data_IF_112539155519
#
_entry.id   IF_112539155519
#
_cell.length_a   1.000
_cell.length_b   1.000
_cell.length_c   1.000
_cell.angle_alpha   90.00
_cell.angle_beta   90.00
_cell.angle_gamma   90.00
#
_symmetry.space_group_name_H-M   'P 1'
#
loop_
_entity.id
_entity.type
_entity.pdbx_description
1 polymer ?
#
# COMPACT_ATOMS: atom_id res chain seq x y z
N UNK A 1 -24.19 -9.83 -13.85
CA UNK A 1 -24.03 -10.06 -15.11
C UNK A 1 -24.11 -11.54 -15.08
N UNK A 2 -23.05 -12.67 -15.41
CA UNK A 2 -22.87 -13.75 -15.04
C UNK A 2 -23.45 -14.63 -14.10
N UNK A 3 -23.14 -14.33 -12.83
CA UNK A 3 -24.07 -14.75 -11.59
C UNK A 3 -25.36 -14.52 -11.43
N UNK A 4 -25.69 -13.78 -12.28
CA UNK A 4 -27.63 -13.89 -12.31
C UNK A 4 -27.93 -15.12 -13.33
N UNK A 5 -27.22 -14.95 -14.92
CA UNK A 5 -27.74 -15.51 -15.83
C UNK A 5 -27.39 -16.83 -16.48
N UNK A 6 -26.16 -16.63 -15.72
CA UNK A 6 -25.47 -18.15 -16.38
C UNK A 6 -25.12 -19.26 -15.23
N UNK A 7 -24.41 -18.38 -13.90
CA UNK A 7 -24.35 -19.87 -12.79
C UNK A 7 -25.75 -20.16 -12.18
N UNK A 8 -27.22 -20.00 -12.78
CA UNK A 8 -28.11 -20.51 -11.93
C UNK A 8 -28.00 -21.99 -12.57
N UNK A 9 -27.86 -22.00 -13.73
CA UNK A 9 -28.56 -23.35 -14.46
C UNK A 9 -27.29 -23.58 -14.98
N UNK A 10 -27.28 -25.28 -15.39
CA UNK A 10 -26.65 -26.26 -15.17
C UNK A 10 -25.81 -26.81 -16.85
N UNK A 11 -26.91 -26.28 -17.90
CA UNK A 11 -26.71 -26.31 -19.48
C UNK A 11 -27.04 -25.27 -20.37
N UNK A 12 -26.33 -25.31 -21.12
CA UNK A 12 -26.25 -24.11 -22.18
C UNK A 12 -27.65 -23.84 -22.60
N UNK A 13 -28.40 -25.06 -22.91
CA UNK A 13 -29.70 -24.79 -23.54
C UNK A 13 -30.98 -23.78 -22.80
N UNK A 14 -30.55 -24.34 -21.36
CA UNK A 14 -31.31 -23.39 -20.07
C UNK A 14 -30.77 -22.09 -20.15
N UNK A 15 -29.85 -21.74 -20.47
CA UNK A 15 -29.22 -20.76 -20.33
C UNK A 15 -29.52 -19.51 -21.58
N UNK A 16 -29.87 -20.18 -22.22
CA UNK A 16 -29.79 -19.30 -23.82
C UNK A 16 -31.50 -18.48 -24.09
N UNK A 17 -32.67 -19.43 -22.79
CA UNK A 17 -33.78 -19.02 -23.01
C UNK A 17 -33.84 -17.76 -21.25
N UNK A 18 -32.35 -18.05 -20.44
CA UNK A 18 -32.42 -16.55 -19.51
C UNK A 18 -31.48 -16.06 -20.13
N UNK A 19 -31.59 -15.36 -21.86
CA UNK A 19 -31.15 -14.43 -21.79
C UNK A 19 -31.26 -12.58 -21.02
N UNK A 20 -30.81 -12.09 -20.92
CA UNK A 20 -30.69 -10.54 -20.48
C UNK A 20 -31.22 -9.81 -21.13
N UNK A 21 -31.90 -8.91 -21.04
CA UNK A 21 -32.85 -8.11 -21.57
C UNK A 21 -32.01 -7.03 -22.99
N UNK A 22 -30.86 -6.52 -22.45
CA UNK A 22 -29.65 -5.42 -22.80
C UNK A 22 -28.77 -5.98 -23.50
N UNK A 23 -28.61 -7.75 -23.59
CA UNK A 23 -27.60 -8.04 -24.47
C UNK A 23 -28.88 -9.08 -26.10
N UNK A 24 -27.84 -9.02 -26.85
CA UNK A 24 -28.24 -9.31 -28.32
C UNK A 24 -28.56 -11.24 -28.04
N UNK A 25 -29.02 -11.65 -29.38
CA UNK A 25 -28.87 -12.93 -28.80
C UNK A 25 -27.50 -13.86 -29.47
N UNK A 26 -26.78 -13.11 -30.34
CA UNK A 26 -25.39 -13.38 -30.58
C UNK A 26 -24.40 -13.51 -29.67
N UNK A 27 -24.37 -11.97 -28.82
CA UNK A 27 -23.73 -11.71 -27.56
C UNK A 27 -23.80 -12.61 -26.47
N UNK A 28 -25.38 -12.86 -26.20
CA UNK A 28 -25.17 -14.30 -25.25
C UNK A 28 -25.02 -15.17 -25.50
N UNK A 29 -25.33 -16.28 -26.62
CA UNK A 29 -24.61 -17.31 -26.96
C UNK A 29 -23.13 -17.15 -27.53
N UNK A 30 -22.45 -16.23 -27.30
CA UNK A 30 -20.75 -15.98 -27.51
C UNK A 30 -20.19 -15.88 -25.76
N UNK A 31 -21.18 -15.38 -24.85
CA UNK A 31 -20.86 -14.98 -23.72
C UNK A 31 -20.87 -16.77 -22.89
N UNK A 32 -21.65 -17.40 -23.03
CA UNK A 32 -22.18 -19.20 -22.26
C UNK A 32 -21.09 -19.83 -23.11
N UNK A 33 -20.64 -19.69 -24.16
CA UNK A 33 -19.68 -20.70 -25.37
C UNK A 33 -18.06 -19.95 -24.21
N UNK A 34 -17.74 -18.47 -24.35
CA UNK A 34 -16.61 -18.02 -23.67
C UNK A 34 -16.59 -18.95 -22.27
N UNK A 35 -17.51 -18.80 -20.94
CA UNK A 35 -17.44 -18.93 -20.52
C UNK A 35 -17.25 -20.03 -19.85
N UNK A 36 -17.80 -21.32 -20.61
CA UNK A 36 -17.91 -22.64 -20.80
C UNK A 36 -16.29 -23.03 -20.88
N UNK A 37 -15.81 -22.56 -21.29
CA UNK A 37 -14.24 -22.33 -21.83
C UNK A 37 -13.33 -23.02 -20.85
N UNK A 38 -12.44 -24.10 -20.62
CA UNK A 38 -11.35 -24.43 -19.89
C UNK A 38 -10.59 -23.38 -19.70
N UNK A 39 -10.45 -22.13 -20.57
CA UNK A 39 -9.62 -21.29 -20.25
C UNK A 39 -9.96 -20.18 -19.50
N UNK A 40 -11.34 -19.52 -19.54
CA UNK A 40 -11.98 -18.55 -18.78
C UNK A 40 -12.71 -19.15 -16.88
N UNK A 41 -12.31 -20.81 -17.00
CA UNK A 41 -12.97 -21.27 -15.96
C UNK A 41 -11.41 -21.21 -15.14
N UNK A 42 -10.60 -21.22 -15.61
CA UNK A 42 -9.36 -21.66 -14.82
C UNK A 42 -8.44 -20.12 -14.23
N UNK A 43 -8.75 -19.22 -15.37
CA UNK A 43 -8.88 -17.42 -14.97
C UNK A 43 -9.29 -16.82 -14.12
N UNK A 44 -11.18 -17.72 -13.76
CA UNK A 44 -12.15 -17.54 -13.10
C UNK A 44 -10.97 -17.99 -11.57
N UNK A 45 -11.21 -19.19 -11.64
CA UNK A 45 -11.16 -19.89 -10.11
C UNK A 45 -9.59 -19.32 -9.83
N UNK A 46 -8.39 -18.75 -10.42
CA UNK A 46 -7.56 -18.64 -10.18
C UNK A 46 -7.80 -16.64 -9.66
N UNK A 47 -8.34 -16.12 -10.42
CA UNK A 47 -8.84 -14.65 -9.87
C UNK A 47 -9.40 -14.66 -8.38
N UNK A 48 -10.78 -16.13 -7.79
CA UNK A 48 -11.38 -16.25 -7.17
C UNK A 48 -10.34 -16.43 -5.75
N UNK A 49 -9.16 -17.39 -6.04
CA UNK A 49 -8.61 -17.76 -5.14
C UNK A 49 -7.08 -16.30 -4.69
N UNK A 50 -6.79 -15.66 -5.39
CA UNK A 50 -6.13 -14.39 -5.67
C UNK A 50 -6.79 -13.11 -4.87
N UNK A 51 -8.50 -12.72 -4.89
CA UNK A 51 -9.17 -12.34 -4.56
C UNK A 51 -9.38 -12.83 -3.09
N UNK A 52 -9.35 -13.68 -2.56
CA UNK A 52 -9.20 -14.68 -1.38
C UNK A 52 -8.55 -13.95 -0.20
N UNK A 53 -7.01 -13.83 -0.84
CA UNK A 53 -5.86 -13.51 -0.43
C UNK A 53 -5.65 -12.48 -0.15
N UNK A 54 -6.72 -11.68 -0.34
CA UNK A 54 -6.52 -9.97 -0.35
C UNK A 54 -6.97 -9.47 1.23
N UNK A 55 -6.31 -9.48 1.98
CA UNK A 55 -5.98 -9.55 3.53
C UNK A 55 -6.77 -7.83 3.68
N UNK A 56 -5.61 -6.57 2.90
CA UNK A 56 -6.48 -5.23 3.27
C UNK A 56 -7.06 -5.18 1.81
N UNK A 57 -8.17 -4.15 2.41
CA UNK A 57 -9.18 -3.44 1.32
C UNK A 57 -8.72 -1.72 1.43
N UNK A 58 -9.19 -1.74 0.39
CA UNK A 58 -8.93 0.15 -0.51
C UNK A 58 -10.59 0.24 -0.58
N UNK A 59 -10.51 1.66 -0.91
CA UNK A 59 -12.24 2.65 -0.83
C UNK A 59 -12.01 3.47 -1.34
N UNK A 60 -10.98 3.94 -2.41
CA UNK A 60 -10.68 5.00 -3.23
C UNK A 60 -11.07 4.93 -4.23
N UNK A 61 -11.57 3.84 -5.07
CA UNK A 61 -12.39 3.77 -6.36
C UNK A 61 -11.67 3.85 -7.18
N UNK A 62 -11.98 4.40 -8.31
CA UNK A 62 -11.21 5.38 -9.19
C UNK A 62 -10.26 6.44 -9.11
N UNK A 63 -10.42 6.91 -8.23
CA UNK A 63 -9.15 8.06 -8.07
C UNK A 63 -7.84 7.31 -7.68
N UNK A 64 -6.90 7.83 -8.83
CA UNK A 64 -5.65 7.12 -8.27
C UNK A 64 -5.18 8.03 -6.94
N UNK A 65 -3.92 7.61 -6.65
CA UNK A 65 -2.98 7.68 -4.97
C UNK A 65 -2.88 9.59 -5.44
N UNK A 66 -2.16 10.15 -6.81
CA UNK A 66 -1.74 11.26 -7.24
C UNK A 66 -3.16 12.54 -6.86
N UNK A 67 -4.37 11.77 -7.40
CA UNK A 67 -5.60 12.91 -7.30
C UNK A 67 -6.17 12.99 -5.46
N UNK A 68 -5.89 11.81 -4.56
CA UNK A 68 -6.12 12.21 -3.61
C UNK A 68 -5.29 12.82 -2.79
N UNK A 69 -4.05 12.87 -3.38
CA UNK A 69 -3.38 13.53 -2.07
C UNK A 69 -3.41 14.86 -2.77
N UNK A 70 -3.32 15.60 -4.08
CA UNK A 70 -4.17 17.13 -4.51
C UNK A 70 -5.13 17.39 -4.03
N UNK A 71 -6.35 16.44 -3.92
CA UNK A 71 -7.81 16.86 -3.45
C UNK A 71 -7.46 17.20 -1.73
N UNK A 72 -6.63 16.12 -0.97
CA UNK A 72 -6.71 16.24 0.07
C UNK A 72 -5.62 17.99 0.79
N UNK A 73 -4.32 18.32 -0.22
CA UNK A 73 -3.52 19.29 0.04
C UNK A 73 -4.52 20.65 -0.30
N UNK A 74 -5.43 20.47 -1.28
CA UNK A 74 -6.22 21.80 -1.16
C UNK A 74 -7.07 21.90 -0.31
N UNK A 75 -7.35 21.14 0.75
CA UNK A 75 -8.36 21.32 1.74
C UNK A 75 -7.92 21.55 3.58
N UNK A 76 -5.91 21.64 3.23
CA UNK A 76 -5.21 21.95 4.08
C UNK A 76 -5.43 23.43 3.72
N UNK A 77 -4.82 24.40 4.97
CA UNK A 77 -4.52 25.40 4.96
C UNK A 77 -2.85 25.64 4.76
N UNK A 78 -2.46 24.71 5.01
CA UNK A 78 -0.81 24.75 4.42
C UNK A 78 -0.51 24.22 2.99
N UNK A 79 -1.36 23.81 1.93
CA UNK A 79 -1.55 23.04 1.42
C UNK A 79 -0.37 21.83 1.07
N UNK A 80 -0.12 21.44 2.40
CA UNK A 80 0.63 20.07 2.68
C UNK A 80 0.21 19.12 1.95
N UNK A 81 1.08 18.05 1.15
CA UNK A 81 0.58 16.80 0.45
C UNK A 81 0.56 15.79 1.95
N UNK A 82 -0.38 15.04 1.98
CA UNK A 82 -0.58 13.76 2.70
C UNK A 82 0.47 13.20 3.00
N UNK A 83 0.99 12.91 4.46
CA UNK A 83 1.68 11.99 4.76
C UNK A 83 1.58 10.36 4.58
N UNK A 84 2.86 9.37 4.56
CA UNK A 84 1.82 8.13 4.28
C UNK A 84 1.05 7.42 4.72
N UNK A 85 1.24 7.75 6.39
CA UNK A 85 0.25 7.17 7.26
C UNK A 85 -1.47 7.91 7.04
N UNK A 86 -1.41 9.29 7.03
CA UNK A 86 -2.64 9.98 6.21
C UNK A 86 -3.13 9.04 5.33
N UNK A 87 -2.42 9.16 3.49
CA UNK A 87 -2.54 8.18 2.67
C UNK A 87 -3.32 6.87 2.81
N UNK A 88 -2.92 6.50 4.39
CA UNK A 88 -3.39 4.51 4.40
C UNK A 88 -4.61 5.32 4.90
N UNK A 89 -4.76 6.27 6.10
CA UNK A 89 -6.56 6.44 6.52
C UNK A 89 -7.26 7.13 5.57
N UNK A 90 -6.88 7.99 4.52
CA UNK A 90 -7.73 8.45 3.48
C UNK A 90 -8.38 6.88 2.72
N UNK A 91 -7.61 6.28 2.38
CA UNK A 91 -7.77 5.10 1.36
C UNK A 91 -8.59 3.58 1.95
N UNK A 92 -8.49 3.47 3.55
CA UNK A 92 -8.87 2.74 4.09
C UNK A 92 -10.13 2.91 5.36
N UNK A 93 -10.73 4.45 4.71
CA UNK A 93 -11.97 4.68 5.65
C UNK A 93 -13.10 5.02 4.71
N UNK A 94 -14.07 4.55 5.31
CA UNK A 94 -15.48 5.21 4.17
C UNK A 94 -15.74 6.51 4.64
N UNK A 95 -17.46 6.53 3.84
CA UNK A 95 -17.37 8.54 4.16
C UNK A 95 -18.07 8.51 5.13
N UNK A 96 -18.54 7.23 5.61
CA UNK A 96 -18.83 8.05 7.39
C UNK A 96 -18.31 7.79 8.38
N UNK A 97 -16.18 7.95 8.33
CA UNK A 97 -15.35 7.47 9.02
C UNK A 97 -15.11 6.53 9.82
N UNK A 98 -16.17 5.58 9.46
CA UNK A 98 -15.51 4.40 10.27
C UNK A 98 -14.28 3.68 8.96
N UNK A 99 -13.26 2.96 9.52
CA UNK A 99 -12.80 1.70 8.80
C UNK A 99 -13.31 0.91 7.66
N UNK A 100 -12.35 0.74 6.92
CA UNK A 100 -12.93 -0.54 6.02
C UNK A 100 -13.65 -2.26 6.31
N UNK A 101 -12.08 -2.51 7.20
CA UNK A 101 -12.41 -3.78 7.33
C UNK A 101 -11.80 -3.71 9.06
N UNK A 102 -11.74 -4.46 9.91
CA UNK A 102 -11.29 -4.82 11.10
C UNK A 102 -9.28 -4.58 11.05
N UNK A 103 -8.86 -5.12 10.12
CA UNK A 103 -7.49 -5.54 10.23
C UNK A 103 -7.41 -3.73 9.54
N UNK A 104 -7.87 -2.92 8.79
CA UNK A 104 -6.95 -1.30 7.97
C UNK A 104 -7.62 -0.79 9.52
N UNK A 105 -8.83 -0.91 10.60
CA UNK A 105 -8.68 -0.51 11.99
C UNK A 105 -7.47 -1.07 12.80
N UNK A 106 -7.32 -2.04 13.11
CA UNK A 106 -6.05 -2.53 13.89
C UNK A 106 -4.59 -1.81 13.38
N UNK A 107 -4.33 -1.44 11.72
CA UNK A 107 -3.36 -0.91 11.28
C UNK A 107 -3.25 0.81 11.62
N UNK A 108 -4.81 1.22 11.55
CA UNK A 108 -4.25 2.89 11.89
C UNK A 108 -4.43 2.67 13.56
N UNK A 109 -4.88 1.81 14.38
CA UNK A 109 -4.74 1.78 15.66
C UNK A 109 -3.16 1.94 15.95
N UNK A 110 -2.61 0.94 15.68
CA UNK A 110 -0.66 0.65 16.07
C UNK A 110 -0.59 2.26 15.07
N UNK A 111 -0.48 2.99 13.88
CA UNK A 111 -0.13 3.89 13.74
C UNK A 111 -0.25 4.97 14.58
N UNK A 112 -1.55 5.28 15.37
CA UNK A 112 -1.67 5.91 16.42
C UNK A 112 -1.28 5.83 17.55
N UNK A 113 -0.71 4.62 17.85
CA UNK A 113 -0.22 4.50 19.26
C UNK A 113 1.33 4.92 18.63
N UNK A 114 1.63 4.69 17.94
CA UNK A 114 3.26 4.87 17.77
C UNK A 114 3.47 6.12 17.51
N UNK A 115 2.57 6.82 16.89
CA UNK A 115 2.72 8.24 16.58
C UNK A 115 2.59 8.85 18.19
N UNK A 116 1.79 8.51 18.58
CA UNK A 116 2.03 9.45 20.35
C UNK A 116 3.00 8.84 21.26
N UNK A 117 3.40 7.94 20.87
CA UNK A 117 4.68 7.83 21.63
C UNK A 117 5.93 8.76 21.65
N UNK A 118 6.28 9.19 23.09
CA UNK A 118 7.45 10.38 22.73
C UNK A 118 9.11 9.68 22.28
N UNK A 119 9.18 10.02 21.77
CA UNK A 119 10.59 9.11 20.86
C UNK A 119 11.22 8.85 21.83
N UNK A 120 11.21 7.06 21.60
CA UNK A 120 12.39 6.34 22.60
C UNK A 120 12.15 4.70 23.08
N UNK A 121 11.55 4.25 22.05
CA UNK A 121 11.45 2.43 21.99
C UNK A 121 12.00 2.13 20.72
N UNK A 122 13.06 2.78 20.60
CA UNK A 122 13.87 1.47 19.36
C UNK A 122 13.69 -0.09 20.12
N UNK A 123 12.61 -0.72 20.08
CA UNK A 123 12.53 -2.57 20.00
C UNK A 123 13.65 -2.19 18.85
N UNK A 124 14.98 -2.67 19.16
CA UNK A 124 16.23 -3.18 19.27
C UNK A 124 15.85 -4.75 18.50
N UNK A 125 16.44 -5.12 17.33
CA UNK A 125 17.02 -5.95 16.76
C UNK A 125 18.85 -5.57 16.02
N UNK A 126 19.40 -5.26 17.45
CA UNK A 126 21.32 -4.77 17.96
C UNK A 126 21.80 -4.19 16.44
N UNK A 127 22.58 -3.25 16.33
CA UNK A 127 23.33 -3.09 17.64
C UNK A 127 24.31 -1.47 17.85
N UNK A 128 24.15 -1.46 18.77
CA UNK A 128 24.61 0.18 19.34
C UNK A 128 25.60 0.62 18.61
N UNK A 129 25.83 2.13 18.57
CA UNK A 129 26.62 2.59 19.07
C UNK A 129 26.16 4.49 18.87
N UNK A 130 26.19 5.27 19.82
CA UNK A 130 26.01 6.42 19.76
C UNK A 130 26.93 7.19 19.40
N UNK A 131 26.89 8.50 19.08
CA UNK A 131 27.63 9.44 18.71
C UNK A 131 26.55 10.67 18.66
N UNK A 132 26.29 11.44 19.71
CA UNK A 132 25.20 12.59 19.74
C UNK A 132 26.43 13.70 19.13
N UNK A 133 26.07 13.64 17.92
CA UNK A 133 26.91 15.12 17.29
C UNK A 133 25.72 16.24 16.85
N UNK A 134 25.30 17.55 17.72
CA UNK A 134 24.79 18.13 17.77
C UNK A 134 25.58 19.08 16.11
N UNK A 135 24.00 19.28 15.50
CA UNK A 135 24.39 19.91 14.30
C UNK A 135 22.88 21.09 14.31
N UNK A 136 22.90 22.23 14.94
CA UNK A 136 21.87 23.63 14.66
C UNK A 136 22.67 24.05 13.37
N UNK A 137 21.08 23.66 12.49
CA UNK A 137 20.79 24.05 11.56
C UNK A 137 19.38 24.07 11.13
N UNK A 138 18.65 25.09 11.33
CA UNK A 138 17.39 25.03 11.63
C UNK A 138 16.76 25.58 10.11
N UNK A 139 15.86 24.88 9.73
CA UNK A 139 14.76 25.80 9.03
C UNK A 139 14.23 24.36 7.73
N UNK A 140 15.03 24.09 6.98
CA UNK A 140 14.53 22.88 6.12
C UNK A 140 14.51 21.48 6.94
N UNK A 141 15.18 21.11 7.44
CA UNK A 141 15.36 19.84 8.09
C UNK A 141 14.24 19.08 8.55
N UNK A 142 13.19 19.99 9.67
CA UNK A 142 12.47 19.56 10.31
C UNK A 142 11.03 19.17 9.30
N UNK A 143 11.13 19.80 8.08
CA UNK A 143 10.01 18.27 7.53
C UNK A 143 10.43 17.21 6.61
N UNK A 144 12.42 16.99 6.42
CA UNK A 144 12.35 15.81 6.15
C UNK A 144 12.83 15.39 7.22
N UNK A 145 12.78 15.36 8.26
CA UNK A 145 13.00 14.86 9.43
C UNK A 145 11.60 14.16 9.88
N UNK A 146 10.85 14.90 10.42
CA UNK A 146 9.32 14.25 10.43
C UNK A 146 8.59 13.40 9.23
N UNK A 147 9.37 13.50 7.78
CA UNK A 147 8.64 12.43 7.13
C UNK A 147 9.46 11.29 7.09
N UNK A 148 10.70 10.85 7.17
CA UNK A 148 11.55 10.26 7.49
C UNK A 148 10.96 9.40 8.85
N UNK A 149 10.78 9.63 9.87
CA UNK A 149 9.68 9.15 10.72
C UNK A 149 8.86 8.34 11.31
N UNK A 150 8.08 9.06 9.99
CA UNK A 150 6.54 8.61 9.58
C UNK A 150 7.10 7.37 8.46
N UNK A 151 7.91 7.52 7.78
CA UNK A 151 8.16 6.61 6.75
C UNK A 151 8.55 5.23 7.58
N UNK A 152 9.40 5.54 8.34
CA UNK A 152 9.74 4.41 9.84
C UNK A 152 8.66 4.14 10.59
N UNK A 153 7.53 4.53 11.07
CA UNK A 153 6.27 3.64 11.91
C UNK A 153 5.75 3.12 10.64
N UNK A 154 5.69 3.31 9.08
CA UNK A 154 5.03 2.92 8.38
C UNK A 154 5.70 1.21 7.98
N UNK A 155 7.12 1.69 7.97
CA UNK A 155 7.62 0.65 7.96
C UNK A 155 7.85 -0.50 9.12
N UNK A 156 7.55 0.19 10.24
CA UNK A 156 7.80 -0.95 11.81
C UNK A 156 6.21 -2.02 11.50
N UNK A 157 4.89 -1.02 11.20
CA UNK A 157 3.92 -1.80 10.61
C UNK A 157 3.31 -1.90 9.81
N UNK A 158 3.55 -1.80 8.95
CA UNK A 158 3.51 -2.45 7.45
C UNK A 158 4.32 -3.61 6.88
N UNK A 159 5.72 -3.62 7.32
CA UNK A 159 7.08 -4.62 7.47
C UNK A 159 7.80 -3.58 6.00
N UNK A 160 9.06 -4.13 5.90
CA UNK A 160 9.83 -3.62 4.79
C UNK A 160 8.96 -3.86 3.05
N UNK A 161 9.44 -3.05 2.36
CA UNK A 161 9.56 -2.35 1.41
C UNK A 161 9.53 -3.43 0.58
N UNK A 162 8.92 -4.10 -0.87
CA UNK A 162 9.13 -4.91 -1.58
C UNK A 162 9.69 -4.30 -2.39
N UNK A 163 10.76 -4.96 -3.78
CA UNK A 163 11.33 -4.66 -4.68
C UNK A 163 10.54 -4.00 -5.69
N UNK A 164 10.73 -2.27 -6.21
CA UNK A 164 9.71 -2.41 -7.16
C UNK A 164 9.03 -1.68 -7.27
N UNK A 165 8.61 -1.13 -5.96
CA UNK A 165 7.59 -0.60 -5.71
C UNK A 165 7.23 -0.13 -3.85
N UNK A 166 7.06 1.24 -3.90
CA UNK A 166 6.47 1.86 -2.36
C UNK A 166 5.15 1.93 -2.29
N UNK A 167 4.80 1.48 -0.71
CA UNK A 167 3.26 1.25 -0.81
C UNK A 167 2.88 2.64 -0.69
N UNK A 168 1.88 3.43 -0.98
CA UNK A 168 1.22 4.66 -0.37
C UNK A 168 1.45 5.93 -1.56
N UNK A 169 2.77 5.57 -2.53
CA UNK A 169 3.14 6.66 -3.69
C UNK A 169 2.42 6.05 -5.25
N UNK A 170 1.27 4.92 -5.26
CA UNK A 170 0.98 4.86 -6.37
C UNK A 170 1.51 3.62 -7.20
N UNK A 171 1.28 4.09 -8.66
CA UNK A 171 2.43 3.43 -9.70
C UNK A 171 3.57 3.78 -10.51
N UNK A 172 4.95 3.22 -10.22
CA UNK A 172 5.64 4.06 -10.78
C UNK A 172 6.75 4.11 -9.59
N UNK A 173 6.79 4.63 -8.51
CA UNK A 173 7.94 5.52 -8.23
C UNK A 173 8.24 3.56 -7.33
N UNK A 174 9.79 3.36 -6.97
CA UNK A 174 10.24 2.54 -6.42
C UNK A 174 11.24 2.96 -4.76
N UNK A 175 11.20 2.28 -4.34
CA UNK A 175 12.08 2.77 -3.21
C UNK A 175 13.68 3.33 -3.35
N UNK A 176 14.42 3.25 -4.44
CA UNK A 176 15.75 3.83 -5.12
C UNK A 176 15.10 4.95 -5.20
N UNK A 177 13.60 5.74 -5.56
CA UNK A 177 13.62 6.92 -6.20
C UNK A 177 12.95 7.68 -4.85
N UNK A 178 12.39 7.56 -4.24
CA UNK A 178 11.99 7.63 -2.87
C UNK A 178 12.80 8.01 -1.49
N UNK A 179 13.39 6.88 -1.32
CA UNK A 179 14.06 6.91 -0.29
C UNK A 179 15.73 7.20 -0.79
N UNK A 180 16.11 7.47 -2.00
CA UNK A 180 17.64 7.03 -2.84
C UNK A 180 18.35 5.55 -2.47
N UNK A 181 19.51 5.81 -3.30
CA UNK A 181 19.82 4.35 -2.96
C UNK A 181 20.25 3.90 -1.45
N UNK A 182 19.55 3.32 -1.06
CA UNK A 182 20.20 2.69 0.22
C UNK A 182 20.75 1.80 0.14
N UNK A 183 22.00 1.51 -0.40
CA UNK A 183 22.96 0.14 -0.73
C UNK A 183 23.49 0.32 0.50
N UNK A 184 23.08 -1.34 0.65
CA UNK A 184 23.34 -2.10 1.79
C UNK A 184 24.97 -2.12 2.13
N UNK A 185 25.82 -2.06 1.25
CA UNK A 185 27.24 -1.52 1.16
C UNK A 185 27.87 0.04 1.88
N UNK A 186 26.96 0.97 1.83
CA UNK A 186 27.10 2.19 2.43
C UNK A 186 27.18 1.76 4.44
N UNK A 187 26.94 1.10 4.80
CA UNK A 187 26.94 0.74 6.58
C UNK A 187 27.91 0.31 6.44
N UNK A 188 28.64 -1.15 4.78
CA UNK A 188 29.51 -2.16 5.75
C UNK A 188 31.00 -0.42 5.30
N UNK A 189 31.17 0.38 4.35
CA UNK A 189 32.00 0.84 4.20
C UNK A 189 32.24 1.99 5.29
N UNK A 190 31.21 2.39 6.09
CA UNK A 190 31.54 3.68 6.88
C UNK A 190 31.87 2.63 8.31
N UNK A 191 31.49 1.39 8.42
CA UNK A 191 31.82 0.43 9.62
C UNK A 191 33.58 0.35 9.36
N UNK A 192 33.72 -0.11 8.08
CA UNK A 192 35.32 -0.81 7.81
C UNK A 192 36.32 0.53 8.02
N UNK A 193 36.04 1.60 7.71
CA UNK A 193 36.76 2.71 7.88
C UNK A 193 37.20 3.26 9.82
N UNK A 194 35.46 2.63 10.12
CA UNK A 194 35.47 3.17 11.55
C UNK A 194 36.90 2.20 12.27
N UNK A 195 36.50 0.73 11.68
CA UNK A 195 37.31 -0.21 12.41
C UNK A 195 38.93 0.38 12.23
N UNK A 196 39.21 0.67 10.76
CA UNK A 196 40.75 0.42 10.71
C UNK A 196 40.91 2.11 11.49
N UNK A 197 40.63 2.87 11.47
CA UNK A 197 41.00 4.14 12.46
C UNK A 197 41.02 3.80 13.66
N UNK A 198 40.20 2.99 14.85
CA UNK A 198 40.15 2.11 15.79
C UNK A 198 41.78 1.74 15.91
N UNK A 199 42.08 1.01 15.20
CA UNK A 199 43.16 0.17 15.24
C UNK A 199 44.79 0.67 14.93
N UNK A 200 44.80 1.96 14.76
CA UNK A 200 46.07 3.34 13.87
C UNK A 200 46.06 3.96 15.31
N UNK A 201 45.01 3.98 16.86
CA UNK A 201 45.48 4.70 18.03
C UNK A 201 46.41 3.45 19.13
#
# INVERSE_FOLDING_TARGET
MKAKYYNPYNTDEERLCHRPPHLSDDDWRWLIHFWGTPEAKDISEKNKANRAKQVIKHTSGSKSYAQIRYEQAQKKEDRSEPNRIEMFALTHTRKDGTPVDDHSKEIMDQFQQLLSQPEGTSSSTSASSGASTSVSSTSIASTSVASTYVDEIYTQVMGPERHGRVRGYGFGPTPTSIFGSTSRRRLGVILSTQLENAKRC
#
